data_IF_812586638839
#
_entry.id   IF_812586638839
#
_cell.length_a   1.000
_cell.length_b   1.000
_cell.length_c   1.000
_cell.angle_alpha   90.00
_cell.angle_beta   90.00
_cell.angle_gamma   90.00
#
_symmetry.space_group_name_H-M   'P 1'
#
loop_
_entity.id
_entity.type
_entity.pdbx_description
1 polymer ?
#
# COMPACT_ATOMS: atom_id res chain seq x y z
N UNK A 1 18.17 -1.60 -10.63
CA UNK A 1 17.05 -1.73 -10.08
C UNK A 1 16.03 -2.67 -9.37
N UNK A 2 15.83 -3.20 -8.58
CA UNK A 2 15.34 -4.73 -8.86
C UNK A 2 14.01 -4.92 -7.57
N UNK A 3 13.84 -3.97 -7.34
CA UNK A 3 12.38 -3.81 -6.94
C UNK A 3 11.82 -1.87 -6.50
N UNK A 4 10.40 -2.28 -6.65
CA UNK A 4 10.11 -1.09 -5.80
C UNK A 4 9.25 -0.94 -4.69
N UNK A 5 9.44 0.09 -3.88
CA UNK A 5 9.25 0.25 -2.40
C UNK A 5 7.50 1.71 -2.49
N UNK A 6 7.03 0.89 -1.95
CA UNK A 6 5.70 2.43 -1.95
C UNK A 6 5.40 2.71 -0.20
N UNK A 7 6.11 4.10 -0.28
CA UNK A 7 5.96 4.39 1.15
C UNK A 7 4.67 5.49 1.59
N UNK A 8 3.71 5.04 1.33
CA UNK A 8 2.54 5.72 1.39
C UNK A 8 2.45 7.06 2.95
N UNK A 9 2.53 8.12 2.48
CA UNK A 9 1.69 8.83 3.84
C UNK A 9 0.24 9.02 3.90
N UNK A 10 -0.66 8.41 4.75
CA UNK A 10 -1.72 9.05 4.41
C UNK A 10 -2.38 9.05 5.78
N UNK A 11 -3.74 10.76 5.61
CA UNK A 11 -4.07 11.38 6.69
C UNK A 11 -5.79 10.79 6.59
N UNK A 12 -6.37 10.58 7.38
CA UNK A 12 -7.65 10.52 7.73
C UNK A 12 -8.08 11.68 8.60
N UNK A 13 -9.75 11.97 7.70
CA UNK A 13 -10.28 12.97 8.19
C UNK A 13 -11.24 12.37 9.39
N UNK A 14 -11.77 12.63 10.81
CA UNK A 14 -12.19 12.07 11.29
C UNK A 14 -11.57 10.84 11.96
N UNK A 15 -12.64 9.87 12.61
CA UNK A 15 -11.57 8.30 13.29
C UNK A 15 -10.87 7.70 12.02
N UNK A 16 -9.55 7.46 12.39
CA UNK A 16 -8.67 7.06 11.67
C UNK A 16 -9.07 5.28 12.08
N UNK A 17 -8.44 4.65 10.88
CA UNK A 17 -8.27 3.35 11.02
C UNK A 17 -7.18 2.87 12.32
N UNK A 18 -7.89 1.57 13.04
CA UNK A 18 -6.48 1.03 13.46
C UNK A 18 -5.20 0.66 12.98
N UNK A 19 -4.43 0.02 12.97
CA UNK A 19 -3.06 -0.49 12.55
C UNK A 19 -3.36 -1.70 11.40
N UNK A 20 -3.71 -2.77 12.21
CA UNK A 20 -4.50 -3.38 11.35
C UNK A 20 -5.66 -3.21 10.15
N UNK A 21 -6.59 -2.57 10.48
CA UNK A 21 -7.62 -1.91 9.50
C UNK A 21 -6.64 -1.29 7.96
N UNK A 22 -5.64 -0.52 8.57
CA UNK A 22 -4.89 0.43 8.12
C UNK A 22 -3.81 -0.42 7.18
N UNK A 23 -3.51 -1.83 7.29
CA UNK A 23 -2.54 -2.46 6.93
C UNK A 23 -3.14 -2.85 5.68
N UNK A 24 -4.31 -3.85 6.24
CA UNK A 24 -5.33 -4.32 5.09
C UNK A 24 -5.90 -3.60 3.73
N UNK A 25 -6.23 -1.98 4.66
CA UNK A 25 -6.84 -1.71 3.27
C UNK A 25 -5.27 -1.44 2.43
N UNK A 26 -4.43 -1.09 2.34
CA UNK A 26 -3.04 -1.34 1.77
C UNK A 26 -2.88 -2.51 1.51
N UNK A 27 -3.26 -3.85 1.81
CA UNK A 27 -3.03 -4.97 0.98
C UNK A 27 -3.99 -5.47 0.08
N UNK A 28 -5.18 -4.94 0.25
CA UNK A 28 -6.43 -5.10 -0.71
C UNK A 28 -6.36 -4.35 -2.00
N UNK A 29 -6.08 -2.71 -1.76
CA UNK A 29 -5.70 -1.58 -2.71
C UNK A 29 -4.47 -2.35 -3.52
N UNK A 30 -3.26 -2.78 -2.98
CA UNK A 30 -1.89 -3.48 -4.27
C UNK A 30 -2.67 -4.62 -5.23
N UNK A 31 -3.62 -5.23 -4.23
CA UNK A 31 -3.76 -7.14 -4.59
C UNK A 31 -5.00 -6.16 -5.61
N UNK A 32 -5.32 -5.39 -5.73
CA UNK A 32 -6.11 -4.98 -6.96
C UNK A 32 -5.45 -3.40 -7.75
N UNK A 33 -4.16 -3.49 -7.81
CA UNK A 33 -3.81 -2.53 -8.63
C UNK A 33 -3.47 -2.90 -9.81
N UNK A 34 -3.56 -2.67 -11.12
CA UNK A 34 -3.77 -2.93 -12.31
C UNK A 34 -1.74 -2.35 -12.89
N UNK A 35 -1.48 -1.65 -12.34
CA UNK A 35 -0.10 -1.60 -12.72
C UNK A 35 0.48 -2.42 -12.14
N UNK A 36 0.48 -2.56 -10.87
CA UNK A 36 1.65 -3.52 -10.02
C UNK A 36 1.52 -5.22 -10.68
N UNK A 37 0.00 -5.34 -11.06
CA UNK A 37 -0.13 -6.75 -11.79
C UNK A 37 0.33 -6.65 -13.24
N UNK A 38 0.83 -5.42 -13.68
CA UNK A 38 0.94 -5.62 -15.31
C UNK A 38 2.67 -5.72 -15.32
N UNK A 39 3.39 -5.32 -14.27
CA UNK A 39 4.76 -5.38 -14.13
C UNK A 39 5.52 -6.30 -13.74
N UNK A 40 6.96 -6.60 -14.25
CA UNK A 40 7.34 -7.98 -13.85
C UNK A 40 8.50 -7.60 -12.69
N UNK A 41 8.50 -6.03 -12.49
CA UNK A 41 9.04 -5.60 -10.99
C UNK A 41 8.43 -5.78 -9.84
N UNK A 42 9.75 -6.68 -8.64
CA UNK A 42 8.65 -6.69 -7.37
C UNK A 42 8.18 -5.26 -7.23
N UNK A 43 6.60 -5.28 -6.66
CA UNK A 43 6.65 -3.92 -5.66
C UNK A 43 5.90 -4.49 -4.14
N UNK A 44 6.22 -4.00 -3.54
CA UNK A 44 5.98 -3.68 -2.04
C UNK A 44 5.33 -2.48 -1.05
N UNK A 45 4.38 -2.74 -0.36
CA UNK A 45 4.12 -1.58 0.63
C UNK A 45 4.85 -1.81 1.93
N UNK A 46 5.19 -0.73 2.02
CA UNK A 46 5.94 -0.26 3.39
C UNK A 46 4.96 0.82 3.91
N UNK A 47 4.01 1.27 4.36
CA UNK A 47 2.88 2.08 4.89
C UNK A 47 3.63 3.37 5.85
N UNK A 48 3.87 4.63 6.02
CA UNK A 48 4.84 5.47 6.67
C UNK A 48 3.27 5.77 7.58
N UNK A 49 3.71 5.62 8.91
CA UNK A 49 2.71 5.94 10.13
C UNK A 49 2.43 7.44 10.17
#
# INVERSE_FOLDING_TARGET
MTEVLLQPRVRFSGNAPTLEQLSQLHERAHRGCFIANSVKTPIRVLPRD
#
